data_IF_903637997759
#
_entry.id   IF_903637997759
#
_cell.length_a   1.000
_cell.length_b   1.000
_cell.length_c   1.000
_cell.angle_alpha   90.00
_cell.angle_beta   90.00
_cell.angle_gamma   90.00
#
_symmetry.space_group_name_H-M   'P 1'
#
loop_
_entity.id
_entity.type
_entity.pdbx_description
1 polymer ?
#
# COMPACT_ATOMS: atom_id res chain seq x y z
N UNK A 1 -21.90 -3.24 9.28
CA UNK A 1 -21.91 -2.82 8.25
C UNK A 1 -22.95 -2.79 7.67
N UNK A 2 -23.34 -1.48 6.85
CA UNK A 2 -24.75 -1.49 6.25
C UNK A 2 -24.28 -0.61 4.67
N UNK A 3 -25.59 -0.42 4.31
CA UNK A 3 -25.53 0.12 2.58
C UNK A 3 -25.05 2.28 2.86
N UNK A 4 -25.27 2.46 3.96
CA UNK A 4 -25.29 4.12 4.42
C UNK A 4 -23.80 3.45 4.86
N UNK A 5 -23.50 2.85 5.23
CA UNK A 5 -21.67 2.70 6.11
C UNK A 5 -21.21 2.38 4.71
N UNK A 6 -21.26 1.90 3.68
CA UNK A 6 -20.29 1.67 2.38
C UNK A 6 -20.54 3.31 1.27
N UNK A 7 -21.76 3.88 1.68
CA UNK A 7 -21.90 4.60 0.87
C UNK A 7 -20.55 5.89 1.59
N UNK A 8 -20.55 6.34 2.72
CA UNK A 8 -19.91 6.92 3.50
C UNK A 8 -18.35 6.32 3.35
N UNK A 9 -17.91 5.34 3.19
CA UNK A 9 -16.90 4.84 2.52
C UNK A 9 -16.34 5.05 1.32
N UNK A 10 -17.01 4.85 0.20
CA UNK A 10 -17.20 5.54 -0.93
C UNK A 10 -16.88 6.99 -1.19
N UNK A 11 -17.39 7.30 -0.43
CA UNK A 11 -17.30 9.29 -0.27
C UNK A 11 -15.80 9.16 0.30
N UNK A 12 -15.47 8.64 1.67
CA UNK A 12 -13.82 8.99 1.96
C UNK A 12 -12.88 8.47 1.05
N UNK A 13 -13.14 7.24 0.57
CA UNK A 13 -12.08 7.09 -0.96
C UNK A 13 -11.88 7.94 -1.78
N UNK A 14 -12.63 8.88 -2.62
CA UNK A 14 -12.89 9.49 -3.15
C UNK A 14 -12.36 11.23 -2.30
N UNK A 15 -12.38 10.94 -1.68
CA UNK A 15 -12.10 12.44 -1.20
C UNK A 15 -12.14 12.46 0.53
N UNK A 16 -10.62 12.07 1.54
CA UNK A 16 -10.76 11.71 2.23
C UNK A 16 -10.20 12.86 2.99
N UNK A 17 -10.39 14.56 2.71
CA UNK A 17 -11.00 15.50 3.31
C UNK A 17 -12.51 16.59 3.16
N UNK A 18 -13.24 15.23 2.55
CA UNK A 18 -14.80 15.36 2.78
C UNK A 18 -15.35 15.99 4.36
N UNK A 19 -15.94 17.07 4.40
CA UNK A 19 -16.55 16.99 5.60
C UNK A 19 -17.83 16.43 6.14
N UNK A 20 -18.06 15.78 7.28
CA UNK A 20 -18.99 14.91 7.53
C UNK A 20 -20.28 15.63 7.09
N UNK A 21 -20.29 16.84 6.63
CA UNK A 21 -21.64 17.47 6.01
C UNK A 21 -21.52 17.63 5.02
N UNK A 22 -20.51 17.51 3.79
CA UNK A 22 -20.54 16.85 2.69
C UNK A 22 -21.23 15.31 2.50
N UNK A 23 -20.51 14.95 3.05
CA UNK A 23 -20.88 13.29 3.11
C UNK A 23 -22.14 12.93 3.23
N UNK A 24 -22.87 13.95 4.53
CA UNK A 24 -24.19 13.70 4.83
C UNK A 24 -24.84 13.75 3.51
N UNK A 25 -24.89 14.99 3.17
CA UNK A 25 -25.46 15.32 2.11
C UNK A 25 -25.78 14.27 0.90
N UNK A 26 -24.18 13.79 0.34
CA UNK A 26 -23.94 12.96 -0.48
C UNK A 26 -25.18 11.06 -0.16
N UNK A 27 -24.87 10.89 1.04
CA UNK A 27 -25.28 9.97 1.98
C UNK A 27 -26.95 9.95 2.72
N UNK A 28 -27.79 11.21 2.49
CA UNK A 28 -28.64 11.29 3.22
C UNK A 28 -28.78 11.25 4.67
N UNK A 29 -27.68 11.50 5.38
CA UNK A 29 -27.62 11.90 6.97
C UNK A 29 -27.07 13.02 7.60
N UNK A 30 -27.50 12.67 8.55
CA UNK A 30 -26.50 14.16 9.35
C UNK A 30 -25.33 14.17 9.38
N UNK A 31 -24.52 15.55 9.87
CA UNK A 31 -22.88 15.37 9.90
C UNK A 31 -22.65 14.52 11.21
N UNK A 32 -23.74 14.81 12.27
CA UNK A 32 -23.34 13.81 13.50
C UNK A 32 -23.75 12.52 13.26
N UNK A 33 -24.72 11.89 12.33
CA UNK A 33 -24.79 10.50 12.33
C UNK A 33 -23.76 10.06 10.99
N UNK A 34 -23.13 10.52 10.51
CA UNK A 34 -22.09 10.46 9.67
C UNK A 34 -20.55 9.93 10.81
N UNK A 35 -20.04 11.62 11.53
CA UNK A 35 -19.68 11.57 12.38
C UNK A 35 -19.36 9.99 13.44
N UNK A 36 -20.44 9.68 13.76
CA UNK A 36 -20.73 8.14 14.90
C UNK A 36 -20.65 7.44 14.20
N UNK A 37 -20.72 6.97 12.66
CA UNK A 37 -20.70 5.87 12.04
C UNK A 37 -18.88 5.98 11.29
N UNK A 38 -18.42 6.71 10.96
CA UNK A 38 -16.74 6.83 10.72
C UNK A 38 -16.02 6.43 12.32
N UNK A 39 -16.22 7.22 13.08
CA UNK A 39 -15.88 6.39 14.08
C UNK A 39 -16.16 5.07 14.44
N UNK A 40 -17.06 4.59 14.76
CA UNK A 40 -17.22 2.91 14.62
C UNK A 40 -16.43 2.16 13.50
N UNK A 41 -16.46 2.45 12.28
CA UNK A 41 -15.44 2.08 11.49
C UNK A 41 -14.48 2.15 11.41
N UNK A 42 -13.48 3.17 12.04
CA UNK A 42 -12.16 3.34 12.57
C UNK A 42 -11.93 2.54 14.00
N UNK A 43 -12.90 2.21 14.66
CA UNK A 43 -12.65 1.31 16.13
C UNK A 43 -12.93 0.39 15.66
N UNK A 44 -13.58 -0.50 14.20
CA UNK A 44 -13.25 -1.49 13.98
C UNK A 44 -12.34 -2.08 13.09
N UNK A 45 -11.45 -1.06 12.85
CA UNK A 45 -10.40 -0.98 11.68
C UNK A 45 -10.74 -1.67 10.38
N UNK A 46 -11.79 -0.90 9.79
CA UNK A 46 -12.53 -1.08 8.06
C UNK A 46 -11.91 0.38 8.01
N UNK A 47 -12.04 1.39 8.81
CA UNK A 47 -11.06 2.59 8.45
C UNK A 47 -9.54 2.10 8.81
N UNK A 48 -8.54 1.76 8.44
CA UNK A 48 -7.32 1.95 8.49
C UNK A 48 -6.32 2.98 8.64
N UNK A 49 -7.06 4.27 7.99
CA UNK A 49 -6.46 5.33 8.46
C UNK A 49 -6.28 6.27 6.64
N UNK A 50 -5.86 7.32 6.83
CA UNK A 50 -6.06 8.26 6.10
C UNK A 50 -4.98 8.74 5.31
N UNK A 51 -4.40 8.46 4.46
CA UNK A 51 -3.36 9.20 3.44
C UNK A 51 -2.95 10.23 2.54
N UNK A 52 -2.51 11.03 2.23
CA UNK A 52 -1.93 11.66 1.24
C UNK A 52 -1.17 10.88 -0.18
N UNK A 53 -1.81 10.89 -1.00
CA UNK A 53 -1.44 10.72 -2.14
C UNK A 53 -0.40 11.40 -2.94
N UNK A 54 0.93 10.42 -3.19
CA UNK A 54 1.92 11.93 -3.35
C UNK A 54 2.28 10.68 -4.49
N UNK A 55 2.60 12.01 -5.85
CA UNK A 55 3.53 11.76 -7.12
C UNK A 55 4.92 11.28 -6.89
N UNK A 56 5.12 10.12 -7.02
CA UNK A 56 6.54 9.68 -6.83
C UNK A 56 8.10 10.47 -7.52
N UNK A 57 7.56 10.74 -8.75
CA UNK A 57 8.26 11.59 -9.24
C UNK A 57 8.55 12.99 -9.57
N UNK A 58 7.30 13.61 -8.42
CA UNK A 58 7.91 14.98 -7.90
C UNK A 58 8.36 14.99 -6.39
N UNK A 59 8.71 13.49 -6.03
CA UNK A 59 9.33 13.34 -5.07
C UNK A 59 10.98 12.52 -5.02
N UNK A 60 11.24 12.70 -6.34
CA UNK A 60 12.37 12.18 -6.98
C UNK A 60 12.62 10.38 -7.04
N UNK A 61 11.78 9.75 -6.87
CA UNK A 61 11.42 8.61 -6.69
C UNK A 61 10.99 8.21 -8.25
N UNK A 62 11.87 8.28 -9.37
CA UNK A 62 11.50 8.00 -10.82
C UNK A 62 11.73 6.36 -11.38
N UNK A 63 12.18 5.21 -10.13
CA UNK A 63 11.91 4.25 -10.46
C UNK A 63 11.36 3.22 -9.68
N UNK A 64 10.34 2.72 -10.21
CA UNK A 64 9.51 1.60 -9.46
C UNK A 64 9.97 0.10 -10.01
N UNK A 65 10.33 -0.68 -9.00
CA UNK A 65 10.37 -1.70 -9.89
C UNK A 65 9.40 -3.12 -8.63
N UNK A 66 8.76 -4.26 -8.98
CA UNK A 66 8.31 -4.61 -8.32
C UNK A 66 9.15 -6.32 -8.45
N UNK A 67 9.68 -6.65 -7.03
CA UNK A 67 10.73 -7.50 -6.48
C UNK A 67 10.21 -9.02 -5.83
N UNK A 68 10.60 -9.94 -6.79
CA UNK A 68 9.92 -10.91 -6.06
C UNK A 68 11.26 -11.52 -5.60
N UNK A 69 11.00 -11.84 -4.55
CA UNK A 69 11.86 -12.47 -3.37
C UNK A 69 11.79 -14.01 -2.81
N UNK A 70 12.23 -14.90 -2.98
CA UNK A 70 12.47 -16.04 -3.00
C UNK A 70 13.97 -16.70 -1.83
N UNK A 71 13.37 -17.26 -0.48
CA UNK A 71 14.42 -17.75 0.27
C UNK A 71 15.53 -18.45 -0.50
N UNK A 72 16.49 -18.70 -0.10
CA UNK A 72 17.67 -19.24 -0.45
C UNK A 72 17.73 -20.50 0.62
N UNK A 73 17.26 -20.47 1.46
CA UNK A 73 17.24 -21.66 2.37
C UNK A 73 16.28 -21.96 2.57
N UNK A 74 15.43 -23.18 2.09
CA UNK A 74 14.00 -23.23 2.36
C UNK A 74 13.61 -23.62 3.96
N UNK A 75 14.66 -23.44 4.73
CA UNK A 75 14.27 -23.44 6.42
C UNK A 75 14.87 -22.65 7.11
N UNK A 76 14.95 -21.37 6.19
CA UNK A 76 14.99 -20.12 7.21
C UNK A 76 14.15 -19.87 7.73
N UNK A 77 13.82 -19.12 8.83
CA UNK A 77 12.64 -18.32 9.55
C UNK A 77 12.06 -17.94 7.94
N UNK A 78 10.50 -17.70 7.96
CA UNK A 78 9.65 -17.14 7.29
C UNK A 78 10.02 -15.37 7.66
N UNK A 79 10.60 -14.63 7.92
CA UNK A 79 10.57 -13.28 8.27
C UNK A 79 10.84 -11.84 7.49
N UNK A 80 10.67 -12.58 6.37
CA UNK A 80 11.56 -11.17 5.21
C UNK A 80 10.50 -9.98 5.52
N UNK A 81 9.66 -9.91 5.82
CA UNK A 81 8.63 -8.79 6.12
C UNK A 81 9.47 -7.84 7.30
N UNK A 82 9.65 -8.47 8.52
CA UNK A 82 10.40 -7.86 9.41
C UNK A 82 12.21 -7.41 8.87
N UNK A 83 12.69 -8.09 8.56
CA UNK A 83 14.35 -7.82 7.70
C UNK A 83 14.48 -6.53 7.06
N UNK A 84 12.74 -6.25 5.61
CA UNK A 84 13.03 -5.25 4.84
C UNK A 84 11.95 -4.42 5.77
N UNK A 85 11.47 -4.00 6.61
CA UNK A 85 11.10 -3.05 7.41
C UNK A 85 11.86 -1.56 7.22
N UNK A 86 13.06 -1.57 7.67
CA UNK A 86 13.91 -0.55 7.49
C UNK A 86 14.47 0.02 6.18
N UNK A 87 14.02 -0.98 5.06
CA UNK A 87 14.66 -0.38 3.90
C UNK A 87 13.71 0.31 3.28
N UNK A 88 13.61 1.60 3.43
CA UNK A 88 13.03 2.54 2.96
C UNK A 88 12.56 2.88 1.57
N UNK A 89 13.01 1.78 0.44
CA UNK A 89 12.98 1.86 -0.56
C UNK A 89 11.58 1.11 -0.57
N UNK A 90 11.19 -0.12 0.22
CA UNK A 90 10.43 -0.75 -0.13
C UNK A 90 8.83 -0.31 0.72
N UNK A 91 7.94 0.44 -0.35
CA UNK A 91 6.82 0.81 -0.55
C UNK A 91 5.61 -0.45 -0.16
N UNK A 92 5.10 -1.88 -0.33
CA UNK A 92 4.63 -2.95 -0.42
C UNK A 92 5.63 -3.84 0.16
N UNK A 93 4.77 -4.94 0.52
CA UNK A 93 5.14 -5.94 1.04
C UNK A 93 3.99 -6.83 1.14
N UNK A 94 4.09 -7.91 -0.03
CA UNK A 94 3.01 -8.65 0.04
C UNK A 94 3.37 -10.34 -0.33
N UNK A 95 2.96 -10.98 0.81
CA UNK A 95 3.43 -12.81 1.00
C UNK A 95 1.96 -12.99 -0.24
N UNK A 96 3.13 -14.34 -1.02
CA UNK A 96 1.66 -14.46 -2.10
C UNK A 96 2.23 -15.75 -2.17
N UNK A 97 1.20 -16.88 -2.94
CA UNK A 97 0.77 -17.78 -3.15
C UNK A 97 1.38 -18.14 -4.76
N UNK A 98 3.12 -18.75 -5.38
CA UNK A 98 3.07 -18.94 -6.03
C UNK A 98 4.20 -19.44 -6.23
N UNK A 99 5.40 -18.97 -7.51
CA UNK A 99 6.69 -19.39 -7.47
C UNK A 99 7.57 -18.65 -6.11
N UNK A 100 7.41 -17.57 -6.32
CA UNK A 100 8.02 -16.65 -5.12
C UNK A 100 6.89 -16.41 -3.59
N UNK A 101 7.97 -16.23 -2.71
CA UNK A 101 7.02 -16.11 -1.10
C UNK A 101 6.96 -14.71 -0.86
N UNK A 102 7.17 -13.98 -1.82
CA UNK A 102 7.31 -12.86 -1.33
C UNK A 102 7.15 -11.46 -2.79
N UNK A 103 6.21 -10.12 -2.72
CA UNK A 103 6.70 -9.47 -3.98
C UNK A 103 6.95 -7.87 -3.12
N UNK A 104 8.03 -7.70 -3.34
CA UNK A 104 8.07 -6.11 -3.14
C UNK A 104 7.48 -5.26 -3.83
N UNK A 105 6.81 -4.05 -3.40
CA UNK A 105 6.72 -2.92 -4.81
C UNK A 105 8.24 -1.98 -3.69
N UNK A 106 9.17 -1.75 -4.79
CA UNK A 106 9.97 -0.63 -4.35
C UNK A 106 9.96 0.45 -5.03
N UNK A 107 10.69 1.51 -4.46
CA UNK A 107 10.96 2.67 -5.48
C UNK A 107 12.16 3.32 -5.11
N UNK A 108 12.87 3.67 -6.48
CA UNK A 108 14.37 4.11 -6.51
C UNK A 108 13.91 5.65 -6.91
N UNK A 109 15.25 5.80 -6.36
CA UNK A 109 15.55 7.63 -7.90
C UNK A 109 16.20 7.04 -9.09
N UNK A 110 17.34 6.34 -8.97
CA UNK A 110 17.82 5.71 -10.15
C UNK A 110 17.75 4.34 -10.45
N UNK A 111 18.28 3.58 -11.63
CA UNK A 111 18.54 2.39 -11.67
C UNK A 111 19.80 1.83 -11.00
N UNK A 112 20.59 2.21 -10.65
CA UNK A 112 21.85 1.98 -9.44
C UNK A 112 21.38 2.49 -8.25
N UNK A 113 20.56 3.23 -7.98
CA UNK A 113 19.90 3.06 -6.62
C UNK A 113 19.29 1.62 -6.29
N UNK A 114 18.53 1.06 -7.52
CA UNK A 114 17.78 0.04 -7.28
C UNK A 114 19.11 -1.30 -7.24
N UNK A 115 20.16 -1.17 -8.09
CA UNK A 115 21.07 -2.18 -8.21
C UNK A 115 21.42 -2.20 -6.58
N UNK A 116 21.81 -1.57 -5.99
CA UNK A 116 22.22 -1.16 -4.52
C UNK A 116 21.51 -1.51 -3.43
N UNK A 117 20.15 -1.17 -3.90
CA UNK A 117 18.95 -2.33 -2.94
C UNK A 117 18.70 -3.60 -3.33
N UNK A 118 19.23 -4.10 -4.24
CA UNK A 118 18.71 -5.36 -4.71
C UNK A 118 20.02 -6.18 -4.12
N UNK A 119 21.40 -5.68 -3.83
CA UNK A 119 22.44 -6.05 -3.13
C UNK A 119 21.92 -6.00 -1.15
N UNK A 120 21.50 -4.83 -1.07
CA UNK A 120 21.74 -4.95 0.20
C UNK A 120 20.23 -5.91 0.33
N UNK A 121 19.27 -6.07 -0.02
CA UNK A 121 17.91 -6.78 0.13
C UNK A 121 18.78 -8.48 0.22
N UNK A 122 19.32 -8.44 -0.88
CA UNK A 122 19.27 -10.42 -1.15
C UNK A 122 20.55 -10.90 0.13
N UNK A 123 21.66 -10.00 0.58
CA UNK A 123 22.30 -9.53 2.30
C UNK A 123 21.88 -9.71 2.94
N UNK A 124 20.73 -9.44 3.54
CA UNK A 124 19.91 -8.95 4.71
C UNK A 124 19.03 -9.93 5.09
N UNK A 125 18.67 -10.44 3.45
CA UNK A 125 17.53 -11.25 3.50
C UNK A 125 17.52 -12.90 3.38
N UNK A 126 18.72 -12.99 2.73
CA UNK A 126 19.37 -14.52 2.12
C UNK A 126 17.87 -14.91 0.72
N UNK A 127 17.66 -13.59 0.68
CA UNK A 127 16.74 -14.47 -0.54
C UNK A 127 17.51 -14.29 -2.28
N UNK A 128 16.43 -15.14 -3.37
CA UNK A 128 17.35 -14.64 -4.56
C UNK A 128 15.89 -13.71 -5.00
N UNK A 129 16.01 -13.01 -5.52
CA UNK A 129 15.43 -12.30 -6.59
C UNK A 129 14.95 -12.34 -7.93
N UNK A 130 14.34 -12.30 -8.65
CA UNK A 130 13.86 -11.03 -9.42
C UNK A 130 13.48 -10.20 -9.86
N UNK A 131 13.45 -9.12 -10.39
CA UNK A 131 12.89 -7.51 -10.60
C UNK A 131 12.47 -7.67 -11.59
N UNK A 132 10.93 -6.67 -11.68
CA UNK A 132 10.11 -6.24 -12.80
C UNK A 132 10.09 -5.02 -12.67
N UNK A 133 10.52 -4.18 -14.07
CA UNK A 133 10.64 -2.46 -13.97
C UNK A 133 9.44 -2.06 -14.56
N UNK A 134 8.66 -1.18 -13.67
CA UNK A 134 7.29 -0.64 -13.84
C UNK A 134 7.65 0.58 -15.16
N UNK A 135 7.05 0.35 -16.13
CA UNK A 135 7.01 1.54 -17.18
C UNK A 135 6.15 2.68 -17.20
N UNK A 136 5.52 2.39 -16.94
CA UNK A 136 3.77 3.07 -16.33
C UNK A 136 3.00 2.43 -15.60
N UNK A 137 2.23 3.33 -14.47
CA UNK A 137 1.54 2.88 -13.91
C UNK A 137 -0.51 3.54 -14.38
N UNK A 138 -0.90 2.97 -14.97
CA UNK A 138 -1.98 3.81 -16.06
C UNK A 138 -3.10 4.04 -15.06
N UNK A 139 -3.07 3.37 -13.63
CA UNK A 139 -4.29 3.35 -12.54
C UNK A 139 -4.03 3.26 -11.03
N UNK A 140 -3.79 3.32 -10.21
CA UNK A 140 -3.23 3.05 -8.83
C UNK A 140 -4.77 3.29 -7.87
N UNK A 141 -4.55 3.18 -6.42
CA UNK A 141 -5.52 3.21 -5.50
C UNK A 141 -7.27 3.49 -5.64
N UNK A 142 -7.55 2.96 -6.77
CA UNK A 142 -8.88 2.72 -7.22
C UNK A 142 -10.13 2.49 -5.92
N UNK A 143 -11.22 3.14 -5.79
CA UNK A 143 -11.96 2.90 -4.52
C UNK A 143 -12.66 0.99 -4.84
N UNK A 144 -12.45 0.80 -3.53
CA UNK A 144 -12.90 -0.27 -3.36
C UNK A 144 -13.91 -1.13 -3.00
N UNK A 145 -14.81 -0.26 -2.79
CA UNK A 145 -16.42 0.10 -2.26
C UNK A 145 -17.20 -0.36 -3.50
N UNK A 146 -17.71 -1.11 -3.82
CA UNK A 146 -18.88 -2.06 -4.60
C UNK A 146 -20.26 -0.77 -4.69
#
# INVERSE_FOLDING_TARGET
MDDRDLRILAALQENARATFGEIGEACGLSPSSVHDRVRKLEQAGVIKGYQAQVDPESTGLFVTALVSATPLDPKQPDDLPERVLELAEVEDCHSVAGDENYILKVRTRTTSDLEDFLRRLREKAGVRTRTTIVLSTPFEHRPLVP
#
